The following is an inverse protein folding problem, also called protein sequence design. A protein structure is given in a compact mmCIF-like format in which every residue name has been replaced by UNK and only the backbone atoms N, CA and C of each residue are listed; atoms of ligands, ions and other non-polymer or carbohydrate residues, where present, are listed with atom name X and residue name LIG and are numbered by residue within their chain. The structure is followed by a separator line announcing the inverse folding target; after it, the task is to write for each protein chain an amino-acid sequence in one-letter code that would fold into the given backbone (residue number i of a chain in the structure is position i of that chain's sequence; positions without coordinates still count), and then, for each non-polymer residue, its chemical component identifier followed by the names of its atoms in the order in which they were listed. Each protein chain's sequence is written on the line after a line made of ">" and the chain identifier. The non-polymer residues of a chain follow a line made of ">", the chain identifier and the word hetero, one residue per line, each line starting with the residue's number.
data_IF_304631468002
#
_entry.id   IF_304631468002
#
_cell.length_a   1.000
_cell.length_b   1.000
_cell.length_c   1.000
_cell.angle_alpha   90.00
_cell.angle_beta   90.00
_cell.angle_gamma   90.00
#
_symmetry.space_group_name_H-M   'P 1'
#
loop_
_entity.id
_entity.type
_entity.pdbx_description
1 polymer ?
#
# COMPACT_ATOMS: atom_id res chain seq x y z
N UNK A 1 -3.46 -19.51 -53.25
CA UNK A 1 -2.67 -19.55 -52.08
C UNK A 1 -3.02 -18.43 -51.01
N UNK A 2 -3.62 -17.54 -51.01
CA UNK A 2 -3.41 -16.35 -50.10
C UNK A 2 -5.25 -17.22 -49.33
N UNK A 3 -6.24 -17.67 -50.12
CA UNK A 3 -7.18 -18.11 -49.11
C UNK A 3 -6.65 -19.19 -47.64
N UNK A 4 -5.68 -20.35 -48.38
CA UNK A 4 -4.87 -21.33 -47.39
C UNK A 4 -4.42 -20.27 -46.43
N UNK A 5 -3.66 -19.53 -45.98
CA UNK A 5 -3.19 -18.06 -45.01
C UNK A 5 -4.15 -17.74 -44.35
N UNK A 6 -5.16 -17.44 -45.18
CA UNK A 6 -6.24 -16.84 -44.25
C UNK A 6 -7.27 -17.62 -43.61
N UNK A 7 -7.42 -19.05 -44.08
CA UNK A 7 -7.76 -20.43 -43.48
C UNK A 7 -6.93 -20.13 -42.11
N UNK A 8 -5.36 -20.28 -41.83
CA UNK A 8 -4.63 -20.48 -40.85
C UNK A 8 -4.51 -19.29 -39.92
N UNK A 9 -5.00 -17.96 -40.22
CA UNK A 9 -5.16 -16.93 -39.15
C UNK A 9 -5.87 -17.34 -38.57
N UNK A 10 -7.36 -17.63 -39.24
CA UNK A 10 -8.88 -17.59 -38.51
C UNK A 10 -8.90 -19.24 -37.72
N UNK A 11 -7.81 -19.92 -38.10
CA UNK A 11 -7.65 -21.12 -36.76
C UNK A 11 -6.84 -20.71 -36.20
N UNK A 12 -5.70 -20.38 -36.37
CA UNK A 12 -4.81 -19.60 -34.62
C UNK A 12 -5.43 -18.83 -33.57
N UNK A 13 -6.30 -17.45 -34.16
CA UNK A 13 -7.29 -16.73 -33.84
C UNK A 13 -7.84 -17.65 -32.87
N UNK A 14 -8.71 -18.70 -33.90
CA UNK A 14 -9.69 -19.41 -32.60
C UNK A 14 -9.09 -20.26 -31.65
N UNK A 15 -8.12 -20.88 -31.60
CA UNK A 15 -7.01 -21.20 -30.64
C UNK A 15 -7.16 -20.20 -29.90
N UNK A 16 -6.33 -18.89 -30.06
CA UNK A 16 -6.20 -18.37 -28.78
C UNK A 16 -6.93 -18.00 -28.28
N UNK A 17 -7.87 -17.74 -29.18
CA UNK A 17 -9.32 -17.48 -28.08
C UNK A 17 -10.13 -18.10 -27.21
N UNK A 18 -9.83 -19.64 -27.87
CA UNK A 18 -10.28 -20.97 -26.77
C UNK A 18 -9.42 -20.58 -25.62
N UNK A 19 -8.00 -20.53 -25.62
CA UNK A 19 -7.04 -20.40 -24.20
C UNK A 19 -7.83 -19.43 -23.64
N UNK A 20 -7.51 -18.42 -24.10
CA UNK A 20 -7.93 -17.04 -23.43
C UNK A 20 -9.84 -17.34 -22.52
N UNK A 21 -10.20 -17.80 -22.70
CA UNK A 21 -11.83 -17.87 -22.75
C UNK A 21 -10.93 -19.37 -21.16
N UNK A 22 -10.73 -20.49 -21.81
CA UNK A 22 -10.09 -21.24 -20.49
C UNK A 22 -9.67 -20.81 -19.37
N UNK A 23 -8.68 -19.74 -19.93
CA UNK A 23 -7.81 -18.88 -18.96
C UNK A 23 -8.56 -18.30 -17.95
N UNK A 24 -9.88 -17.49 -18.29
CA UNK A 24 -11.04 -16.81 -17.95
C UNK A 24 -11.85 -17.26 -17.12
N UNK A 25 -11.80 -18.63 -17.30
CA UNK A 25 -12.85 -19.63 -16.36
C UNK A 25 -12.22 -20.00 -15.23
N UNK A 26 -10.75 -20.69 -15.68
CA UNK A 26 -10.39 -20.68 -14.28
C UNK A 26 -10.17 -19.61 -13.26
N UNK A 27 -9.88 -18.46 -13.56
CA UNK A 27 -9.47 -16.81 -12.85
C UNK A 27 -10.99 -17.12 -12.53
N UNK A 28 -11.84 -17.14 -13.11
CA UNK A 28 -13.23 -17.03 -12.06
C UNK A 28 -13.75 -18.18 -11.13
N UNK A 29 -13.04 -19.28 -11.73
CA UNK A 29 -13.27 -20.82 -10.92
C UNK A 29 -12.11 -19.98 -9.49
N UNK A 30 -10.82 -19.80 -9.46
CA UNK A 30 -10.27 -19.60 -7.99
C UNK A 30 -10.85 -18.15 -7.50
N UNK A 31 -11.36 -17.03 -8.29
CA UNK A 31 -11.77 -15.96 -7.27
C UNK A 31 -12.86 -16.66 -6.83
N UNK A 32 -13.99 -17.47 -7.35
CA UNK A 32 -15.12 -18.05 -6.29
C UNK A 32 -14.52 -18.82 -5.22
N UNK A 33 -13.46 -19.55 -5.19
CA UNK A 33 -12.84 -19.87 -3.71
C UNK A 33 -12.61 -19.26 -2.89
N UNK A 34 -11.60 -17.95 -3.67
CA UNK A 34 -10.73 -17.38 -2.63
C UNK A 34 -12.21 -16.54 -2.13
N UNK A 35 -13.06 -15.67 -2.61
CA UNK A 35 -14.32 -15.03 -2.07
C UNK A 35 -15.08 -16.20 -1.07
N UNK A 36 -14.98 -17.41 -1.17
CA UNK A 36 -15.59 -18.23 0.07
C UNK A 36 -14.19 -18.32 1.34
N UNK A 37 -13.57 -17.78 1.09
CA UNK A 37 -12.35 -18.70 1.91
C UNK A 37 -11.83 -17.11 2.35
N UNK A 38 -12.56 -15.79 1.95
CA UNK A 38 -12.53 -14.68 2.92
C UNK A 38 -13.67 -14.59 3.70
N UNK A 39 -14.93 -15.01 3.28
CA UNK A 39 -16.09 -15.33 4.04
C UNK A 39 -15.97 -16.17 5.04
N UNK A 40 -15.14 -17.32 5.04
CA UNK A 40 -14.57 -18.01 5.77
C UNK A 40 -13.44 -17.70 7.09
N UNK A 41 -12.55 -17.09 6.04
CA UNK A 41 -11.51 -16.49 7.15
C UNK A 41 -11.51 -15.07 6.52
N UNK A 42 -12.01 -14.00 7.45
CA UNK A 42 -11.97 -12.65 7.68
C UNK A 42 -10.41 -12.21 7.83
N UNK A 43 -9.91 -12.69 8.75
CA UNK A 43 -8.29 -12.55 9.10
C UNK A 43 -7.69 -12.49 7.54
N UNK A 44 -7.54 -13.45 6.83
CA UNK A 44 -7.18 -13.67 5.55
C UNK A 44 -7.64 -12.41 4.59
N UNK A 45 -8.15 -11.86 4.50
CA UNK A 45 -8.70 -10.60 3.72
C UNK A 45 -8.12 -9.89 3.92
N UNK A 46 -7.88 -9.49 5.86
CA UNK A 46 -7.20 -8.40 6.18
C UNK A 46 -5.77 -8.28 6.50
N UNK A 47 -5.21 -9.66 6.23
CA UNK A 47 -3.44 -9.53 5.94
C UNK A 47 -3.26 -8.94 4.76
N UNK A 48 -3.67 -9.82 3.51
CA UNK A 48 -3.58 -9.12 2.48
C UNK A 48 -4.06 -8.13 2.26
N UNK A 49 -4.41 -6.99 2.60
CA UNK A 49 -4.91 -5.63 2.93
C UNK A 49 -3.84 -5.09 3.35
N UNK A 50 -3.64 -6.03 4.44
CA UNK A 50 -1.84 -4.96 5.40
C UNK A 50 -1.07 -5.50 4.55
N UNK A 51 -0.63 -6.61 3.92
CA UNK A 51 0.69 -6.94 2.65
C UNK A 51 0.92 -5.80 1.73
N UNK A 52 -0.46 -5.43 1.29
CA UNK A 52 -0.52 -4.21 0.30
C UNK A 52 -0.04 -3.24 0.46
N UNK A 53 -0.79 -2.43 2.03
CA UNK A 53 -0.67 -1.28 2.72
C UNK A 53 0.80 -0.94 2.55
N UNK A 54 1.62 -2.21 3.42
CA UNK A 54 3.17 -2.65 3.43
C UNK A 54 4.04 -1.69 2.60
N UNK A 55 3.59 -2.45 1.67
CA UNK A 55 4.28 -2.65 -0.25
C UNK A 55 3.92 -0.74 -0.17
N UNK A 56 2.68 -0.35 -0.26
CA UNK A 56 2.59 0.80 -1.03
C UNK A 56 3.50 2.06 0.28
N UNK A 57 3.36 1.60 1.51
CA UNK A 57 4.27 2.58 2.20
C UNK A 57 5.61 2.16 1.65
N UNK A 58 6.43 1.39 1.25
CA UNK A 58 7.23 1.34 0.96
C UNK A 58 8.60 0.23 1.41
N UNK A 59 7.41 -0.74 2.41
CA UNK A 59 8.38 -1.83 2.93
C UNK A 59 8.85 -2.94 1.82
N UNK A 60 10.29 -3.36 2.19
CA UNK A 60 10.55 -4.94 1.35
C UNK A 60 10.11 -5.62 1.53
N UNK A 61 10.00 -6.86 0.91
CA UNK A 61 9.14 -8.16 0.83
C UNK A 61 9.70 -8.77 2.61
N UNK A 62 11.18 -8.71 3.06
CA UNK A 62 11.43 -9.46 4.05
C UNK A 62 10.90 -8.70 5.47
N UNK A 63 10.47 -7.07 5.10
CA UNK A 63 9.92 -6.19 6.36
C UNK A 63 8.58 -6.56 6.09
N UNK A 64 7.57 -6.95 5.11
CA UNK A 64 6.72 -7.00 5.50
C UNK A 64 6.36 -8.73 6.07
N UNK A 65 7.32 -9.91 5.11
CA UNK A 65 7.50 -11.03 5.87
C UNK A 65 7.55 -10.92 7.40
N UNK A 66 8.31 -10.61 7.88
CA UNK A 66 8.36 -10.16 9.51
C UNK A 66 7.55 -9.53 10.04
N UNK A 67 6.94 -8.91 9.55
CA UNK A 67 5.33 -8.18 9.92
C UNK A 67 4.46 -8.90 10.39
N UNK A 68 4.02 -9.75 8.86
CA UNK A 68 2.71 -10.36 8.77
C UNK A 68 2.61 -11.98 9.17
N UNK A 69 4.00 -12.76 9.22
CA UNK A 69 4.25 -14.12 9.32
C UNK A 69 4.84 -14.57 10.46
N UNK A 70 5.97 -13.81 10.45
CA UNK A 70 6.44 -13.61 12.07
C UNK A 70 5.58 -13.35 12.99
N UNK A 71 5.23 -12.04 12.95
CA UNK A 71 4.41 -10.99 14.13
C UNK A 71 5.10 -10.17 14.63
N UNK A 72 6.25 -10.13 13.82
CA UNK A 72 7.66 -9.27 14.81
C UNK A 72 7.57 -8.01 14.32
N UNK A 73 8.43 -7.02 15.40
CA UNK A 73 8.20 -5.55 15.65
C UNK A 73 9.37 -5.51 14.43
N UNK A 74 9.72 -4.43 13.52
CA UNK A 74 10.36 -4.12 13.02
C UNK A 74 11.25 -2.92 13.17
N UNK A 75 12.19 -2.72 13.48
CA UNK A 75 13.01 -1.06 13.46
C UNK A 75 13.59 -0.84 12.40
N UNK A 76 13.58 0.21 11.57
CA UNK A 76 13.88 1.00 10.62
C UNK A 76 13.63 2.51 10.55
N UNK A 77 14.77 3.17 9.91
CA UNK A 77 14.94 4.22 9.07
C UNK A 77 14.88 4.29 7.78
N UNK A 78 14.41 6.01 7.65
CA UNK A 78 14.52 5.61 5.95
C UNK A 78 13.33 6.85 5.63
N UNK A 79 12.39 6.53 4.65
CA UNK A 79 11.70 7.75 3.84
C UNK A 79 10.00 6.31 3.52
N UNK A 80 9.42 6.96 4.21
CA UNK A 80 8.20 5.91 4.26
C UNK A 80 7.20 6.31 3.25
N UNK A 81 6.13 6.22 2.39
CA UNK A 81 5.21 6.70 1.82
C UNK A 81 3.74 6.91 2.36
N UNK A 82 3.08 7.81 2.41
CA UNK A 82 1.81 7.87 2.64
C UNK A 82 0.79 8.41 1.36
N UNK A 83 0.22 7.86 1.47
CA UNK A 83 -0.85 7.06 0.25
C UNK A 83 -1.62 8.46 -0.01
N UNK A 84 -2.41 8.88 1.48
CA UNK A 84 -3.00 10.02 1.62
C UNK A 84 -2.80 10.99 1.59
N UNK A 85 -1.87 11.81 1.74
CA UNK A 85 -0.54 12.49 1.52
C UNK A 85 0.58 12.57 -0.17
N UNK A 86 -0.12 11.99 -0.45
CA UNK A 86 0.84 11.37 -1.64
C UNK A 86 2.32 12.22 -1.54
N UNK A 87 2.74 11.61 -0.52
CA UNK A 87 4.26 12.50 -0.32
C UNK A 87 4.94 11.12 0.98
N UNK A 88 6.55 11.38 0.38
CA UNK A 88 7.18 10.62 1.82
C UNK A 88 7.68 11.16 2.99
N UNK A 89 7.85 10.71 4.00
CA UNK A 89 8.03 11.06 5.58
C UNK A 89 9.31 10.48 5.96
N UNK A 90 10.05 11.04 6.54
CA UNK A 90 11.40 10.75 7.31
C UNK A 90 11.10 9.80 8.56
N UNK A 91 11.51 8.82 8.82
CA UNK A 91 11.53 8.11 9.66
C UNK A 91 12.64 8.08 10.23
N UNK A 92 12.89 7.62 12.24
CA UNK A 92 14.25 7.43 12.27
C UNK A 92 14.28 6.66 13.59
N UNK A 93 14.48 5.44 13.62
CA UNK A 93 14.52 4.42 14.27
C UNK A 93 13.22 4.12 14.81
N UNK A 94 12.38 4.28 13.98
CA UNK A 94 11.04 3.98 14.98
C UNK A 94 10.64 2.50 14.37
N UNK A 95 9.74 1.99 15.49
CA UNK A 95 8.84 0.72 15.63
C UNK A 95 8.19 0.32 15.29
N UNK A 96 7.88 -0.66 14.07
CA UNK A 96 6.76 -0.88 13.62
C UNK A 96 5.97 -2.07 13.60
N UNK A 97 5.11 -2.09 14.12
CA UNK A 97 4.54 -3.31 14.22
C UNK A 97 2.82 -3.38 13.91
N UNK A 98 2.72 -4.73 13.56
CA UNK A 98 1.20 -5.18 13.35
C UNK A 98 -0.01 -5.16 14.32
N UNK A 99 -0.76 -4.98 14.76
CA UNK A 99 -1.23 -5.00 15.74
C UNK A 99 -2.56 -5.77 15.50
N UNK A 100 -3.44 -6.48 16.28
CA UNK A 100 -4.99 -6.50 16.71
C UNK A 100 -5.79 -5.41 16.87
N UNK A 101 -6.53 -4.79 16.05
CA UNK A 101 -7.71 -3.71 16.76
C UNK A 101 -8.54 -4.34 17.85
N UNK A 102 -8.41 -3.21 18.45
CA UNK A 102 -9.40 -3.38 19.96
C UNK A 102 -10.63 -3.30 19.83
N UNK A 103 -11.08 -2.75 18.53
CA UNK A 103 -12.93 -2.65 18.47
C UNK A 103 -13.23 -3.77 17.73
N UNK A 104 -12.25 -4.22 16.55
CA UNK A 104 -12.52 -5.50 15.93
C UNK A 104 -11.50 -6.23 15.35
N UNK A 105 -11.36 -7.43 16.56
CA UNK A 105 -10.42 -8.60 16.34
C UNK A 105 -10.57 -9.00 14.79
N UNK A 106 -11.39 -8.87 13.95
CA UNK A 106 -11.16 -8.95 12.56
C UNK A 106 -10.12 -8.36 11.54
N UNK A 107 -9.97 -6.93 12.26
CA UNK A 107 -9.10 -6.05 12.01
C UNK A 107 -7.30 -5.87 12.11
N UNK A 108 -6.70 -5.26 11.61
CA UNK A 108 -5.45 -5.27 11.56
C UNK A 108 -4.76 -3.93 11.70
N UNK A 109 -4.37 -3.06 12.25
CA UNK A 109 -3.77 -1.92 12.68
C UNK A 109 -2.22 -2.07 12.53
N UNK A 110 -1.84 -1.30 11.21
CA UNK A 110 -0.49 -1.12 11.27
C UNK A 110 0.29 0.26 12.39
N UNK A 111 0.93 -0.17 13.20
CA UNK A 111 1.14 0.59 14.35
C UNK A 111 2.88 1.62 13.89
N UNK A 112 3.03 2.67 14.19
CA UNK A 112 4.32 3.39 14.64
C UNK A 112 4.59 3.67 15.92
N UNK A 113 5.67 3.21 16.75
CA UNK A 113 6.15 3.48 17.78
C UNK A 113 4.81 3.64 18.88
N UNK A 114 3.89 2.47 18.80
CA UNK A 114 2.81 2.04 19.63
C UNK A 114 1.46 3.12 18.88
N UNK A 115 1.75 3.76 17.95
CA UNK A 115 0.81 4.67 17.23
C UNK A 115 0.09 4.55 16.03
N UNK A 116 -1.33 4.23 15.68
CA UNK A 116 -1.48 4.28 13.98
C UNK A 116 -1.49 4.92 12.89
N UNK A 117 -0.42 4.06 11.79
CA UNK A 117 -0.09 4.77 11.01
C UNK A 117 -0.97 5.70 10.44
N UNK A 118 -1.75 5.73 10.31
CA UNK A 118 -2.33 7.17 9.58
C UNK A 118 -2.89 8.47 10.36
N UNK A 119 -2.78 8.27 12.49
CA UNK A 119 -2.17 8.93 12.98
C UNK A 119 -1.18 9.42 12.67
N UNK A 120 0.09 8.59 12.74
CA UNK A 120 1.37 9.48 12.94
C UNK A 120 1.57 10.19 11.35
N UNK A 121 0.77 9.71 10.13
CA UNK A 121 1.52 10.67 8.85
C UNK A 121 0.33 12.09 8.87
N UNK A 122 -0.98 12.51 9.86
CA UNK A 122 -1.61 13.19 9.99
C UNK A 122 -0.74 14.15 10.73
N UNK A 123 0.37 13.97 11.76
CA UNK A 123 0.50 14.65 12.58
C UNK A 123 1.80 15.04 12.21
N UNK A 124 2.65 14.35 10.74
CA UNK A 124 4.14 14.57 10.23
C UNK A 124 2.97 15.48 9.16
N UNK A 125 2.38 15.36 8.63
CA UNK A 125 1.78 16.61 7.91
C UNK A 125 1.21 17.85 8.27
N UNK A 126 0.74 17.83 9.10
CA UNK A 126 0.62 19.17 9.91
C UNK A 126 1.90 19.74 10.48
N UNK A 127 2.91 19.08 11.06
CA UNK A 127 3.76 19.41 11.12
C UNK A 127 4.56 20.24 10.26
N UNK A 128 4.56 19.62 9.13
CA UNK A 128 5.27 20.13 7.39
C UNK A 128 4.27 21.53 7.14
N UNK A 129 3.10 21.58 7.22
CA UNK A 129 2.12 22.31 7.23
C UNK A 129 2.43 23.71 7.70
N UNK A 130 2.51 23.75 9.16
CA UNK A 130 2.90 24.44 10.44
C UNK A 130 4.30 25.23 10.12
N UNK A 131 5.29 24.50 9.44
CA UNK A 131 6.77 24.99 9.46
C UNK A 131 6.75 26.06 8.30
N UNK A 132 5.82 25.65 7.18
CA UNK A 132 5.30 26.19 5.67
C UNK A 132 4.60 27.59 6.63
N UNK A 133 3.94 27.69 7.33
CA UNK A 133 2.90 28.84 7.58
C UNK A 133 4.11 29.98 8.69
N UNK A 134 5.12 29.22 9.04
CA UNK A 134 6.08 30.28 9.84
C UNK A 134 6.98 30.45 8.98
N UNK A 135 7.27 29.79 7.89
CA UNK A 135 8.10 30.76 7.12
C UNK A 135 7.85 31.85 6.00
N UNK A 136 6.40 31.70 6.12
CA UNK A 136 5.62 32.72 5.45
C UNK A 136 5.28 34.00 6.35
N UNK A 137 5.23 33.87 7.62
CA UNK A 137 4.94 34.94 8.35
C UNK A 137 5.82 35.76 9.33
N UNK A 138 7.59 35.41 8.69
CA UNK A 138 8.47 36.08 8.93
C UNK A 138 8.25 37.69 8.46
N UNK A 139 8.03 38.49 9.04
CA UNK A 139 8.00 40.19 8.06
C UNK A 139 8.79 40.40 7.77
N UNK A 140 9.46 40.90 6.84
CA UNK A 140 10.39 41.69 6.29
C UNK A 140 9.85 43.06 7.04
N UNK A 141 10.33 43.15 8.20
CA UNK A 141 10.83 44.07 8.68
C UNK A 141 11.95 44.50 8.75
N UNK A 142 12.51 46.55 7.77
CA UNK A 142 13.25 47.33 8.08
C UNK A 142 14.91 46.89 7.60
N UNK A 143 14.58 47.09 6.16
CA UNK A 143 15.91 47.59 5.76
C UNK A 143 15.63 49.14 5.85
N UNK A 144 16.02 50.07 6.95
CA UNK A 144 15.66 51.24 6.73
C UNK A 144 17.06 51.85 5.96
N UNK A 145 16.81 52.84 4.98
CA UNK A 145 17.40 53.79 4.15
C UNK A 145 17.65 54.86 5.34
N UNK A 146 19.13 55.12 4.76
CA UNK A 146 19.91 56.24 5.33
C UNK A 146 20.56 56.91 3.95
N UNK A 147 19.98 58.54 4.34
CA UNK A 147 20.29 59.41 3.38
C UNK A 147 21.53 59.68 3.60
#
# INVERSE_FOLDING_TARGET
>A
MQEQYGKQIRNLQGIHNQELEAKDREISRLNTLLEKAFKWFPILKEMLRMEKLCATIGFTKEMIESLLTKKEAIQCSGKIYSEEHRRKFDIKNDIFRIEKSSVDDTKLVLTINRQPIGKWFKEQWEKLRRGLRQSEEEPRKSRGFRI
#
